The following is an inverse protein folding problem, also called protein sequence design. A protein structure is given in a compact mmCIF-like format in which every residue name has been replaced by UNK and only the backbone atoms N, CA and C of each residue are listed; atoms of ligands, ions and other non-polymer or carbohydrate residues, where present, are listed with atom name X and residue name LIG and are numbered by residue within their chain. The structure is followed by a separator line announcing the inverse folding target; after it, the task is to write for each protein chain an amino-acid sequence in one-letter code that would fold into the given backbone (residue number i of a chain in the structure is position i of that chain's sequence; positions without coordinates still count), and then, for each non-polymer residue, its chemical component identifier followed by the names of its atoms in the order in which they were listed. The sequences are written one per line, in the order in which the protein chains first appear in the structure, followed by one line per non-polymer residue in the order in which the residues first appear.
data_IF_704277044535
#
_entry.id   IF_704277044535
#
_cell.length_a   1.000
_cell.length_b   1.000
_cell.length_c   1.000
_cell.angle_alpha   90.00
_cell.angle_beta   90.00
_cell.angle_gamma   90.00
#
_symmetry.space_group_name_H-M   'P 1'
#
loop_
_entity.id
_entity.type
_entity.pdbx_description
1 polymer ?
#
# COMPACT_ATOMS: atom_id res chain seq x y z
N UNK A 1 29.85 -27.52 -15.23
CA UNK A 1 29.15 -27.03 -14.36
C UNK A 1 28.85 -26.27 -13.10
N UNK A 2 28.06 -25.53 -13.19
CA UNK A 2 28.25 -24.23 -12.96
C UNK A 2 26.88 -23.17 -12.88
N UNK A 3 25.77 -24.01 -13.46
CA UNK A 3 24.80 -23.20 -13.82
C UNK A 3 23.67 -23.76 -13.13
N UNK A 4 23.54 -24.72 -11.72
CA UNK A 4 22.51 -25.37 -10.91
C UNK A 4 22.00 -25.12 -10.48
N UNK A 5 21.89 -23.89 -9.49
CA UNK A 5 21.31 -23.33 -8.45
C UNK A 5 20.17 -22.14 -9.05
N UNK A 6 20.91 -21.49 -9.87
CA UNK A 6 19.86 -20.52 -10.85
C UNK A 6 19.16 -20.83 -12.12
N UNK A 7 18.92 -22.30 -12.27
CA UNK A 7 17.95 -22.97 -13.19
C UNK A 7 17.09 -23.59 -12.09
N UNK A 8 17.54 -24.11 -11.00
CA UNK A 8 16.36 -24.51 -9.97
C UNK A 8 15.90 -23.36 -9.44
N UNK A 9 16.15 -22.25 -9.05
CA UNK A 9 15.55 -21.43 -8.44
C UNK A 9 14.69 -20.53 -9.79
N UNK A 10 15.03 -20.88 -11.09
CA UNK A 10 14.09 -20.20 -11.89
C UNK A 10 12.86 -20.99 -12.31
N UNK A 11 13.22 -22.47 -12.27
CA UNK A 11 12.40 -23.14 -11.82
C UNK A 11 11.03 -23.44 -11.37
N UNK A 12 11.54 -23.22 -9.71
CA UNK A 12 10.93 -23.02 -8.53
C UNK A 12 9.68 -21.62 -8.68
N UNK A 13 10.58 -20.51 -9.40
CA UNK A 13 9.50 -19.11 -9.41
C UNK A 13 8.21 -19.65 -10.27
N UNK A 14 9.14 -20.55 -11.42
CA UNK A 14 8.16 -20.80 -12.55
C UNK A 14 7.05 -21.45 -12.18
N UNK A 15 7.58 -22.71 -11.34
CA UNK A 15 5.77 -24.27 -10.57
C UNK A 15 5.33 -22.99 -10.00
N UNK A 16 5.58 -22.02 -9.18
CA UNK A 16 4.78 -20.79 -8.01
C UNK A 16 3.98 -19.84 -8.85
N UNK A 17 4.60 -19.63 -10.20
CA UNK A 17 3.91 -18.54 -11.12
C UNK A 17 2.67 -19.80 -11.59
N UNK A 18 2.76 -20.73 -12.19
CA UNK A 18 2.20 -21.75 -12.94
C UNK A 18 0.92 -21.99 -12.03
N UNK A 19 1.11 -22.14 -10.21
CA UNK A 19 0.32 -22.27 -9.29
C UNK A 19 -1.01 -21.22 -9.31
N UNK A 20 -0.11 -20.27 -9.05
CA UNK A 20 -0.72 -18.98 -8.73
C UNK A 20 -1.66 -19.00 -9.74
N UNK A 21 -1.29 -19.12 -10.84
CA UNK A 21 -1.82 -18.27 -12.69
C UNK A 21 -3.19 -19.23 -12.43
N UNK A 22 -2.87 -20.34 -12.28
CA UNK A 22 -4.01 -21.63 -11.68
C UNK A 22 -5.18 -21.43 -11.05
N UNK A 23 -4.77 -20.89 -9.81
CA UNK A 23 -5.52 -20.39 -8.80
C UNK A 23 -6.25 -18.81 -9.06
N UNK A 24 -5.77 -18.05 -10.02
CA UNK A 24 -6.64 -16.78 -10.10
C UNK A 24 -7.58 -17.07 -11.09
N UNK A 25 -6.93 -18.23 -12.33
CA UNK A 25 -8.38 -19.01 -13.28
C UNK A 25 -9.59 -20.00 -12.88
N UNK A 26 -8.99 -20.12 -11.74
CA UNK A 26 -9.89 -21.09 -11.28
C UNK A 26 -10.40 -21.01 -10.16
N UNK A 27 -10.49 -19.86 -9.30
CA UNK A 27 -10.99 -19.20 -8.25
C UNK A 27 -12.48 -18.57 -8.32
N UNK A 28 -13.52 -19.10 -7.37
CA UNK A 28 -14.44 -18.23 -7.79
C UNK A 28 -14.22 -16.78 -6.95
N UNK A 29 -13.45 -16.51 -6.37
CA UNK A 29 -13.16 -15.07 -5.62
C UNK A 29 -11.86 -14.86 -5.60
N UNK A 30 -11.39 -13.34 -5.45
CA UNK A 30 -10.11 -13.10 -5.32
C UNK A 30 -10.01 -12.25 -4.40
N UNK A 31 -9.58 -12.37 -3.61
CA UNK A 31 -9.13 -11.20 -2.32
C UNK A 31 -7.52 -10.46 -2.64
N UNK A 32 -7.43 -9.43 -2.89
CA UNK A 32 -6.45 -8.77 -2.75
C UNK A 32 -5.54 -7.92 -2.00
N UNK A 33 -4.61 -8.47 -0.83
CA UNK A 33 -3.67 -7.42 0.14
C UNK A 33 -2.87 -6.91 -0.31
N UNK A 34 -3.05 -5.51 -0.72
CA UNK A 34 -1.68 -4.77 -0.84
C UNK A 34 -0.58 -3.60 -0.07
N UNK A 35 -0.17 -3.89 0.22
CA UNK A 35 1.09 -2.64 1.30
C UNK A 35 2.08 -2.51 0.13
N UNK A 36 2.75 -1.56 1.07
CA UNK A 36 3.37 -0.54 0.56
C UNK A 36 4.75 -1.31 -0.26
N UNK A 37 4.97 -2.57 -0.40
CA UNK A 37 6.08 -3.26 -1.17
C UNK A 37 5.81 -3.25 -2.63
N UNK A 38 3.87 -3.16 -2.78
CA UNK A 38 3.31 -3.30 -4.14
C UNK A 38 3.87 -1.60 -4.92
N UNK A 39 3.84 -1.04 -3.94
CA UNK A 39 4.39 0.45 -4.53
C UNK A 39 6.14 0.72 -4.84
N UNK A 40 6.41 0.19 -3.64
CA UNK A 40 7.94 0.30 -3.93
C UNK A 40 8.09 -0.85 -5.34
N UNK A 41 7.76 -2.03 -5.83
CA UNK A 41 7.83 -2.12 -6.68
C UNK A 41 7.56 -1.72 -8.16
N UNK A 42 6.85 -0.68 -8.22
CA UNK A 42 6.53 0.14 -8.79
C UNK A 42 7.64 1.11 -9.29
N UNK A 43 8.22 1.46 -8.08
CA UNK A 43 9.49 2.30 -7.99
C UNK A 43 8.55 3.67 -7.26
N UNK A 44 7.77 3.42 -6.12
CA UNK A 44 7.30 4.35 -5.00
C UNK A 44 8.05 3.73 -4.00
N UNK A 45 9.11 3.89 -3.34
CA UNK A 45 9.75 3.14 -2.39
C UNK A 45 9.98 4.44 -1.27
N UNK A 46 9.49 4.41 0.20
CA UNK A 46 9.76 4.84 1.34
C UNK A 46 10.95 4.60 2.01
N UNK A 47 11.98 3.47 1.19
CA UNK A 47 12.75 3.66 2.01
C UNK A 47 13.96 3.74 0.62
N UNK A 48 13.83 4.00 -0.22
CA UNK A 48 14.83 4.66 -1.26
C UNK A 48 15.14 6.24 -1.09
N UNK A 49 16.54 6.32 -0.70
CA UNK A 49 17.18 7.20 -0.46
C UNK A 49 17.40 8.26 -1.31
N UNK A 50 17.39 7.48 -2.95
CA UNK A 50 18.00 8.56 -3.93
C UNK A 50 16.44 9.27 -4.43
N UNK A 51 15.40 8.56 -4.50
CA UNK A 51 13.89 8.89 -4.71
C UNK A 51 13.72 10.30 -3.23
N UNK A 52 13.88 10.06 -2.43
CA UNK A 52 13.72 10.98 -1.02
C UNK A 52 14.64 12.04 -1.34
N UNK A 53 15.88 12.19 -1.52
CA UNK A 53 16.67 12.76 -2.04
C UNK A 53 15.70 14.04 -3.11
N UNK A 54 15.35 13.60 -4.27
CA UNK A 54 15.00 14.17 -5.29
C UNK A 54 13.42 14.60 -4.71
N UNK A 55 12.71 14.36 -3.93
CA UNK A 55 11.47 15.42 -3.44
C UNK A 55 11.08 15.65 -2.16
N UNK A 56 12.89 15.26 -1.32
CA UNK A 56 12.40 16.05 -0.22
C UNK A 56 14.20 16.61 0.40
N UNK A 57 14.64 17.00 -0.56
CA UNK A 57 16.21 17.63 -0.64
C UNK A 57 16.58 18.28 0.90
N UNK A 58 15.90 19.60 1.45
CA UNK A 58 15.69 19.59 2.62
C UNK A 58 15.84 18.86 4.07
N UNK A 59 14.96 18.03 3.76
CA UNK A 59 15.27 16.86 4.82
C UNK A 59 16.17 15.84 4.84
N UNK A 60 16.71 15.06 3.44
CA UNK A 60 17.72 14.89 3.55
C UNK A 60 18.79 15.58 3.73
N UNK A 61 19.45 16.69 3.07
CA UNK A 61 20.30 17.98 4.14
C UNK A 61 20.40 18.15 5.43
N UNK A 62 19.26 17.35 6.16
CA UNK A 62 18.82 17.10 7.76
C UNK A 62 19.56 15.96 8.37
N UNK A 63 20.04 14.78 7.24
CA UNK A 63 20.46 13.60 8.11
C UNK A 63 19.31 12.97 7.94
N UNK A 64 18.04 12.81 7.49
CA UNK A 64 17.07 11.85 7.09
C UNK A 64 17.49 11.07 5.91
N UNK A 65 17.19 9.77 5.44
CA UNK A 65 17.29 9.19 4.51
C UNK A 65 16.12 8.54 3.50
N UNK A 66 15.50 8.29 4.34
CA UNK A 66 13.91 8.09 3.60
C UNK A 66 12.85 8.60 4.41
N UNK A 67 11.22 8.49 3.89
CA UNK A 67 9.95 8.66 4.91
C UNK A 67 9.63 8.14 5.84
N UNK A 68 10.63 6.80 5.62
CA UNK A 68 9.93 5.91 7.27
C UNK A 68 10.97 5.92 8.19
N UNK A 69 11.98 6.69 8.37
CA UNK A 69 12.44 7.48 9.18
C UNK A 69 11.66 8.36 10.56
N UNK A 70 11.07 9.02 9.01
CA UNK A 70 9.65 10.44 9.62
C UNK A 70 8.85 9.92 10.25
N UNK A 71 8.21 8.20 10.16
CA UNK A 71 7.95 8.10 11.48
C UNK A 71 8.11 8.68 12.82
N UNK A 72 9.05 8.78 12.97
CA UNK A 72 9.17 8.38 14.82
C UNK A 72 10.03 9.77 15.05
N UNK A 73 9.92 11.06 14.47
CA UNK A 73 10.78 12.49 14.60
C UNK A 73 10.32 12.94 15.96
N UNK A 74 11.56 14.06 16.42
CA UNK A 74 11.26 14.66 17.40
C UNK A 74 9.93 15.35 16.99
N UNK A 75 8.76 15.68 17.78
CA UNK A 75 8.23 17.29 17.62
C UNK A 75 9.05 18.51 16.40
N UNK A 76 8.19 18.65 15.05
CA UNK A 76 8.40 19.84 13.99
C UNK A 76 7.49 20.88 14.56
N UNK A 77 8.25 22.64 14.47
CA UNK A 77 6.87 23.16 14.52
C UNK A 77 5.86 23.21 13.03
N UNK A 78 5.14 23.73 13.29
CA UNK A 78 3.85 23.25 12.42
C UNK A 78 4.05 23.28 10.86
N UNK A 79 4.89 24.49 10.85
CA UNK A 79 5.17 25.16 9.99
C UNK A 79 5.95 23.93 8.85
N UNK A 80 6.70 23.37 9.72
CA UNK A 80 7.52 22.43 9.31
C UNK A 80 6.95 21.15 8.70
N UNK A 81 5.98 20.48 9.88
CA UNK A 81 5.31 19.61 9.34
C UNK A 81 4.45 19.60 8.19
N UNK A 82 3.77 20.85 8.41
CA UNK A 82 3.05 20.95 6.71
C UNK A 82 3.86 21.09 5.22
N UNK A 83 4.87 21.73 5.98
CA UNK A 83 5.85 21.69 4.39
C UNK A 83 6.23 20.23 4.22
N UNK A 84 6.95 19.47 5.37
CA UNK A 84 6.99 17.94 4.69
C UNK A 84 5.79 17.16 4.14
N UNK A 85 4.77 17.29 5.23
CA UNK A 85 3.28 16.60 4.53
C UNK A 85 3.05 17.10 3.00
N UNK A 86 2.84 18.38 2.35
CA UNK A 86 2.13 18.71 1.60
C UNK A 86 3.39 18.63 0.34
N UNK A 87 4.52 18.35 0.59
CA UNK A 87 5.64 18.11 -0.13
C UNK A 87 5.26 16.59 -0.70
N UNK A 88 5.66 15.79 0.29
CA UNK A 88 5.15 14.56 0.34
C UNK A 88 3.79 13.90 -0.58
N UNK A 89 2.66 14.68 -0.04
CA UNK A 89 1.57 14.46 -0.68
C UNK A 89 1.46 14.72 -1.69
N UNK A 90 1.77 15.72 -2.41
CA UNK A 90 2.31 16.39 -3.47
C UNK A 90 3.11 15.65 -4.34
N UNK A 91 4.12 14.76 -3.80
CA UNK A 91 4.94 13.80 -4.78
C UNK A 91 4.04 12.55 -4.96
N UNK A 92 4.06 12.02 -3.78
CA UNK A 92 3.12 10.64 -3.94
C UNK A 92 1.53 10.59 -4.90
N UNK A 93 0.92 11.51 -4.87
CA UNK A 93 -0.40 11.40 -5.10
C UNK A 93 -0.71 12.43 -6.41
N UNK A 94 0.25 13.35 -6.96
CA UNK A 94 0.30 14.11 -8.01
C UNK A 94 1.52 13.87 -8.93
N UNK A 95 2.56 14.05 -8.37
CA UNK A 95 3.95 14.12 -9.50
C UNK A 95 3.84 12.29 -9.30
N UNK A 96 3.90 11.95 -9.00
CA UNK A 96 4.69 10.20 -9.17
C UNK A 96 3.47 9.39 -10.34
N UNK A 97 3.71 8.99 -11.47
CA UNK A 97 2.62 8.62 -12.38
C UNK A 97 1.92 7.45 -11.84
N UNK A 98 0.12 7.24 -12.57
CA UNK A 98 -0.47 6.13 -12.45
C UNK A 98 0.56 4.84 -12.61
N UNK A 99 0.76 3.87 -11.53
CA UNK A 99 1.96 3.04 -12.08
C UNK A 99 1.38 2.11 -13.11
N UNK A 100 2.12 1.57 -13.90
CA UNK A 100 2.10 0.39 -14.80
C UNK A 100 1.71 -0.45 -14.51
N UNK A 101 2.62 -1.39 -13.27
CA UNK A 101 2.17 -2.35 -12.83
C UNK A 101 0.72 -2.27 -11.94
N UNK A 102 0.07 -1.49 -11.80
CA UNK A 102 -1.02 -1.49 -11.15
C UNK A 102 -2.25 -2.12 -12.41
N UNK A 103 -1.52 -1.25 -13.68
CA UNK A 103 -2.74 -1.37 -14.66
C UNK A 103 -2.57 -2.80 -14.90
N UNK A 104 -1.25 -3.78 -14.47
CA UNK A 104 -1.52 -5.04 -15.17
C UNK A 104 -1.84 -5.49 -14.11
N UNK A 105 -1.62 -5.37 -12.95
CA UNK A 105 -2.63 -6.45 -11.95
C UNK A 105 -3.90 -6.15 -12.18
N UNK A 106 -4.84 -4.96 -12.31
CA UNK A 106 -5.75 -4.88 -12.88
C UNK A 106 -6.23 -5.54 -13.66
N UNK A 107 -5.40 -5.61 -15.42
CA UNK A 107 -5.55 -6.72 -16.05
C UNK A 107 -5.79 -8.09 -15.91
N UNK A 108 -4.61 -8.53 -14.89
CA UNK A 108 -4.80 -9.91 -14.67
C UNK A 108 -6.42 -10.62 -13.85
N UNK A 109 -6.76 -9.27 -12.91
CA UNK A 109 -8.20 -9.79 -12.16
C UNK A 109 -9.38 -9.26 -13.14
N UNK A 110 -9.25 -9.16 -14.68
CA UNK A 110 -10.53 -8.11 -15.21
C UNK A 110 -11.27 -9.06 -15.47
N UNK A 111 -12.55 -8.96 -15.00
CA UNK A 111 -13.56 -9.64 -15.59
C UNK A 111 -14.02 -11.17 -14.46
N UNK A 112 -12.99 -10.75 -13.49
CA UNK A 112 -13.33 -11.96 -12.25
C UNK A 112 -13.88 -10.97 -10.73
N UNK A 113 -14.69 -12.03 -10.04
CA UNK A 113 -15.04 -11.38 -8.87
C UNK A 113 -14.02 -11.30 -7.78
N UNK A 114 -13.43 -10.17 -7.74
CA UNK A 114 -12.34 -9.43 -6.67
C UNK A 114 -12.47 -8.47 -5.66
N UNK A 115 -11.79 -8.65 -5.03
CA UNK A 115 -11.92 -7.21 -3.72
C UNK A 115 -10.42 -6.84 -3.27
N UNK A 116 -10.11 -5.60 -3.22
CA UNK A 116 -8.90 -5.20 -2.74
C UNK A 116 -8.53 -4.83 -1.55
N UNK A 117 -8.01 -4.73 -0.68
CA UNK A 117 -7.95 -4.19 0.69
C UNK A 117 -6.24 -3.77 0.94
N UNK A 118 -6.31 -2.39 1.30
CA UNK A 118 -4.86 -1.88 1.30
C UNK A 118 -4.09 -0.76 2.31
N UNK A 119 -3.19 -0.76 2.78
CA UNK A 119 -2.96 -0.06 3.72
C UNK A 119 -2.36 0.83 3.27
N UNK A 120 -1.86 1.02 1.66
CA UNK A 120 -1.50 2.11 0.96
C UNK A 120 -2.60 3.03 1.03
N UNK A 121 -1.98 4.73 0.52
CA UNK A 121 -2.85 6.12 1.35
C UNK A 121 -2.60 6.80 0.08
N UNK A 122 -1.46 6.11 -1.44
CA UNK A 122 -1.03 7.13 -2.53
C UNK A 122 -2.05 7.23 -3.51
N UNK A 123 -3.10 6.62 -3.40
CA UNK A 123 -4.07 6.47 -4.70
C UNK A 123 -3.75 5.53 -5.57
N UNK A 124 -2.64 4.63 -5.88
CA UNK A 124 -2.32 4.08 -6.93
C UNK A 124 -3.90 3.11 -7.75
N UNK A 125 -4.13 2.73 -6.44
CA UNK A 125 -6.07 1.44 -7.03
C UNK A 125 -6.55 2.68 -8.23
N UNK A 126 -7.08 3.76 -7.75
CA UNK A 126 -8.05 4.78 -8.22
C UNK A 126 -7.52 5.36 -9.52
N UNK A 127 -6.34 5.75 -8.92
CA UNK A 127 -5.43 6.41 -10.38
C UNK A 127 -5.03 5.36 -11.72
N UNK A 128 -5.46 4.30 -11.58
CA UNK A 128 -4.98 3.18 -12.85
C UNK A 128 -6.05 2.33 -12.72
N UNK A 129 -7.30 3.18 -12.55
CA UNK A 129 -8.85 2.46 -12.92
C UNK A 129 -9.58 1.15 -12.45
N UNK A 130 -9.00 1.33 -11.33
CA UNK A 130 -9.60 -0.19 -10.15
C UNK A 130 -10.88 0.57 -9.82
N UNK A 131 -11.83 -0.24 -9.80
CA UNK A 131 -13.62 0.11 -9.48
C UNK A 131 -13.00 0.41 -8.22
N UNK A 132 -13.24 1.46 -7.38
CA UNK A 132 -13.22 2.05 -5.99
C UNK A 132 -14.61 1.46 -4.99
N UNK A 133 -15.24 0.83 -5.62
CA UNK A 133 -16.42 0.08 -5.15
C UNK A 133 -16.08 -1.31 -4.73
N UNK A 134 -14.72 -1.58 -5.34
CA UNK A 134 -14.24 -2.97 -4.88
C UNK A 134 -12.66 -2.83 -4.00
N UNK A 135 -12.43 -1.47 -3.80
CA UNK A 135 -11.69 -0.99 -2.69
C UNK A 135 -11.67 -0.66 -1.96
N UNK A 136 -10.99 -1.26 -1.22
CA UNK A 136 -10.94 -0.52 0.77
C UNK A 136 -9.55 -0.05 0.71
N UNK A 137 -9.39 1.08 1.17
CA UNK A 137 -8.27 1.88 1.63
C UNK A 137 -8.50 1.93 3.23
N UNK A 138 -7.39 0.90 4.13
CA UNK A 138 -8.13 0.64 5.60
C UNK A 138 -7.15 1.84 5.85
N UNK A 139 -6.06 2.11 5.55
CA UNK A 139 -5.50 3.16 6.13
C UNK A 139 -5.42 4.26 5.92
N UNK A 140 -6.95 5.05 5.35
CA UNK A 140 -6.98 6.37 5.44
C UNK A 140 -6.30 6.75 3.45
N UNK A 141 -6.29 8.22 3.12
CA UNK A 141 -5.79 8.58 2.55
C UNK A 141 -5.15 9.68 2.43
N UNK A 142 -3.76 9.73 1.38
CA UNK A 142 -3.03 11.19 1.43
C UNK A 142 -4.36 12.22 0.77
N UNK A 143 -5.27 11.95 0.35
CA UNK A 143 -6.32 13.14 -0.67
C UNK A 143 -7.07 13.81 0.59
N UNK A 144 -7.26 14.43 1.37
CA UNK A 144 -7.95 13.99 2.74
C UNK A 144 -7.04 14.90 4.06
N UNK A 145 -7.75 15.76 4.60
CA UNK A 145 -7.75 16.68 5.88
C UNK A 145 -8.68 15.96 6.76
N UNK A 146 -8.06 15.68 8.15
CA UNK A 146 -9.16 15.94 8.86
C UNK A 146 -9.33 16.81 10.33
N UNK A 147 -9.95 17.27 10.94
CA UNK A 147 -10.06 17.65 12.00
C UNK A 147 -9.52 16.91 13.38
N UNK A 148 -8.27 17.68 13.90
CA UNK A 148 -7.38 16.93 14.87
C UNK A 148 -8.13 16.80 16.00
N UNK A 149 -9.52 17.87 16.67
CA UNK A 149 -9.89 17.47 18.14
C UNK A 149 -11.12 16.81 17.68
N UNK A 150 -11.87 16.16 16.25
CA UNK A 150 -12.10 15.02 15.57
C UNK A 150 -14.22 16.18 16.25
N UNK A 151 -14.00 17.12 16.38
CA UNK A 151 -15.06 17.96 16.33
C UNK A 151 -16.03 17.69 14.96
N UNK A 152 -15.84 17.18 14.29
CA UNK A 152 -16.64 16.69 13.08
C UNK A 152 -16.16 15.54 12.30
N UNK A 153 -17.10 14.82 11.26
CA UNK A 153 -16.56 13.55 10.31
C UNK A 153 -15.86 13.80 9.22
N UNK A 154 -16.36 15.72 9.03
CA UNK A 154 -16.18 16.29 7.83
C UNK A 154 -14.57 15.89 7.52
N UNK A 155 -14.44 15.82 5.98
CA UNK A 155 -12.99 16.24 5.56
C UNK A 155 -12.92 17.15 4.49
N UNK A 156 -11.42 17.52 3.99
CA UNK A 156 -11.43 18.68 3.27
C UNK A 156 -9.99 18.01 2.31
N UNK A 157 -10.55 18.31 0.75
CA UNK A 157 -9.60 17.98 -0.10
C UNK A 157 -8.35 18.32 0.19
N UNK A 158 -7.45 17.78 0.06
CA UNK A 158 -5.23 18.53 0.43
C UNK A 158 -5.29 19.61 -0.89
N UNK A 159 -5.94 18.90 -2.15
CA UNK A 159 -5.03 19.91 -3.27
C UNK A 159 -5.46 21.52 -3.11
N UNK A 160 -6.30 21.86 -3.15
CA UNK A 160 -6.45 23.38 -2.79
C UNK A 160 -5.25 23.94 -1.98
N UNK A 161 -4.91 23.29 -0.40
CA UNK A 161 -4.18 23.52 -0.11
C UNK A 161 -3.06 23.57 -0.10
N UNK A 162 -2.24 22.29 -1.07
CA UNK A 162 -0.88 22.53 -1.63
C UNK A 162 -0.92 23.34 -2.98
N UNK A 163 -1.93 23.54 -3.50
CA UNK A 163 -1.88 24.88 -4.42
C UNK A 163 -1.29 26.21 -3.84
N UNK A 164 -2.02 26.65 -2.75
CA UNK A 164 -1.78 27.64 -1.86
C UNK A 164 -0.43 27.41 -1.38
N UNK A 165 -0.35 26.47 -0.35
CA UNK A 165 0.82 26.40 0.79
C UNK A 165 1.98 25.80 0.18
N UNK A 166 2.40 25.12 -1.11
CA UNK A 166 3.60 24.83 -1.76
C UNK A 166 4.64 25.71 -2.11
N UNK A 167 4.16 26.51 -2.70
CA UNK A 167 4.63 27.93 -3.60
C UNK A 167 5.33 28.80 -2.07
N UNK A 168 4.63 28.89 -0.59
CA UNK A 168 4.53 29.34 0.42
C UNK A 168 6.52 28.90 1.54
N UNK A 169 6.06 26.94 0.93
CA UNK A 169 7.69 26.75 1.54
C UNK A 169 9.18 27.70 1.17
N UNK A 170 9.74 28.27 2.30
CA UNK A 170 10.93 28.31 2.35
C UNK A 170 11.99 27.64 2.39
N UNK A 171 12.44 27.68 0.88
CA UNK A 171 13.68 26.60 0.66
C UNK A 171 14.75 26.52 1.89
N UNK A 172 15.18 27.58 2.16
CA UNK A 172 16.29 27.54 3.19
C UNK A 172 15.68 27.16 5.28
N UNK A 173 14.77 27.30 5.52
CA UNK A 173 14.21 27.07 6.54
C UNK A 173 13.82 26.06 6.46
N UNK A 174 13.09 25.55 5.50
CA UNK A 174 12.17 24.57 4.91
C UNK A 174 11.17 24.79 5.91
N UNK A 175 10.46 25.51 5.90
CA UNK A 175 9.04 26.67 6.73
C UNK A 175 8.20 26.96 5.92
N UNK A 176 6.48 26.99 5.76
CA UNK A 176 5.66 27.44 5.42
C UNK A 176 5.86 29.45 6.25
N UNK A 177 6.11 30.06 5.30
CA UNK A 177 6.52 31.76 5.70
C UNK A 177 5.54 32.10 5.91
N UNK A 178 4.76 32.01 5.63
CA UNK A 178 3.12 32.78 6.23
C UNK A 178 2.48 31.45 7.31
N UNK A 179 2.59 31.09 7.90
CA UNK A 179 1.75 30.81 8.75
C UNK A 179 0.46 30.82 9.09
N UNK A 180 0.48 31.97 9.09
CA UNK A 180 -1.41 32.11 8.95
C UNK A 180 -2.47 31.49 7.97
N UNK A 181 -1.51 31.20 6.91
CA UNK A 181 -1.92 30.62 5.61
C UNK A 181 -2.34 28.58 6.32
N UNK A 182 -1.84 28.44 7.23
CA UNK A 182 -2.31 27.04 7.45
C UNK A 182 -3.75 26.84 7.54
N UNK A 183 -4.37 25.55 7.26
CA UNK A 183 -5.68 25.84 7.59
C UNK A 183 -6.16 25.16 9.27
N UNK A 184 -7.17 25.59 9.66
CA UNK A 184 -7.96 24.92 10.82
C UNK A 184 -9.12 24.65 10.65
N UNK A 185 -10.07 23.80 11.41
CA UNK A 185 -10.80 23.41 11.40
C UNK A 185 -11.86 24.83 11.83
N UNK A 186 -12.57 24.95 10.40
CA UNK A 186 -13.80 25.95 10.20
C UNK A 186 -14.69 25.50 11.66
N UNK A 187 -15.29 24.60 12.34
CA UNK A 187 -16.10 24.50 13.60
C UNK A 187 -15.48 24.55 14.93
N UNK A 188 -13.88 24.29 14.56
CA UNK A 188 -13.73 24.74 16.31
C UNK A 188 -11.96 24.95 16.65
N UNK A 189 -11.83 25.66 15.51
CA UNK A 189 -10.13 26.43 15.37
C UNK A 189 -9.17 25.33 16.01
N UNK A 190 -9.77 24.32 15.93
CA UNK A 190 -8.47 22.96 16.15
C UNK A 190 -8.15 22.62 14.80
N UNK A 191 -6.22 22.38 14.46
CA UNK A 191 -5.60 22.14 13.69
C UNK A 191 -6.26 21.34 12.98
N UNK A 192 -6.23 21.36 11.01
CA UNK A 192 -5.73 20.31 10.17
C UNK A 192 -5.13 19.93 10.17
N UNK A 193 -5.04 17.65 10.24
CA UNK A 193 -4.17 17.15 9.63
C UNK A 193 -4.89 16.02 8.78
N UNK A 194 -3.87 15.24 8.25
CA UNK A 194 -3.53 14.50 7.19
C UNK A 194 -4.47 13.41 7.81
N UNK A 195 -5.32 12.89 6.95
CA UNK A 195 -6.67 11.67 6.89
C UNK A 195 -5.77 10.48 6.80
N UNK A 196 -4.60 10.60 7.23
CA UNK A 196 -3.62 8.59 7.25
C UNK A 196 -3.66 7.98 8.59
N UNK A 197 -4.61 7.15 8.79
CA UNK A 197 -5.15 6.09 9.83
C UNK A 197 -5.96 6.58 10.44
N UNK A 198 -7.41 7.50 9.51
CA UNK A 198 -8.58 7.88 9.72
C UNK A 198 -9.62 6.58 9.75
N UNK A 199 -9.33 5.50 10.43
CA UNK A 199 -10.26 4.52 10.53
C UNK A 199 -11.76 4.61 10.42
N UNK A 200 -12.34 5.93 10.52
CA UNK A 200 -13.87 6.05 11.43
C UNK A 200 -14.50 6.27 10.24
N UNK A 201 -14.05 6.57 8.98
CA UNK A 201 -15.08 7.05 7.84
C UNK A 201 -15.15 6.47 6.79
N UNK A 202 -14.57 5.30 6.69
CA UNK A 202 -14.26 3.86 5.86
C UNK A 202 -15.59 3.05 5.80
N UNK A 203 -16.60 3.65 6.31
CA UNK A 203 -17.82 2.66 7.01
C UNK A 203 -18.67 1.63 5.87
N UNK A 204 -18.42 2.28 4.44
CA UNK A 204 -19.11 1.74 3.70
C UNK A 204 -18.22 1.16 2.68
N UNK A 205 -17.02 1.11 2.84
CA UNK A 205 -16.01 0.88 2.05
C UNK A 205 -15.37 -0.53 3.35
N UNK A 206 -15.35 -0.19 4.14
CA UNK A 206 -15.31 -1.43 5.29
C UNK A 206 -16.59 -2.32 5.41
N UNK A 207 -17.89 -2.06 5.24
CA UNK A 207 -18.82 -3.01 5.20
C UNK A 207 -18.89 -3.65 3.68
N UNK A 208 -18.59 -2.92 2.79
CA UNK A 208 -18.05 -3.80 1.48
C UNK A 208 -17.07 -5.04 1.32
N UNK A 209 -16.10 -4.37 2.16
CA UNK A 209 -15.10 -5.80 2.43
C UNK A 209 -15.62 -6.73 3.68
N UNK A 210 -16.16 -6.30 4.22
CA UNK A 210 -17.11 -7.24 5.28
C UNK A 210 -17.96 -8.70 3.79
N UNK A 211 -18.70 -7.80 3.80
CA UNK A 211 -19.44 -8.25 2.46
C UNK A 211 -18.74 -9.09 1.48
N UNK A 212 -18.05 -8.54 0.91
CA UNK A 212 -17.10 -9.77 -0.01
C UNK A 212 -16.63 -10.88 0.70
N UNK A 213 -16.14 -10.94 1.62
CA UNK A 213 -15.42 -11.94 3.20
C UNK A 213 -16.30 -12.67 3.17
N UNK A 214 -17.75 -12.49 3.73
CA UNK A 214 -19.13 -13.35 3.95
C UNK A 214 -19.33 -14.06 2.69
N UNK A 215 -18.92 -13.45 1.43
CA UNK A 215 -19.60 -13.92 0.45
C UNK A 215 -18.98 -15.05 -0.47
N UNK A 216 -17.51 -15.03 0.59
CA UNK A 216 -16.37 -16.56 -0.24
C UNK A 216 -17.06 -17.67 0.77
N UNK A 217 -18.09 -17.95 1.93
CA UNK A 217 -18.00 -18.98 2.30
C UNK A 217 -18.25 -19.86 0.96
N UNK A 218 -17.96 -21.12 1.37
CA UNK A 218 -18.13 -22.36 0.44
C UNK A 218 -17.34 -22.20 -0.76
N UNK A 219 -17.09 -21.24 -1.50
CA UNK A 219 -16.01 -20.67 -2.50
C UNK A 219 -14.80 -21.07 -2.84
N UNK A 220 -14.09 -21.53 -4.19
CA UNK A 220 -12.84 -21.64 -3.95
C UNK A 220 -12.26 -19.81 -3.66
N UNK A 221 -11.77 -19.52 -2.74
CA UNK A 221 -10.77 -18.40 -2.49
C UNK A 221 -9.18 -17.95 -3.15
N UNK A 222 -8.66 -17.67 -3.84
CA UNK A 222 -7.63 -16.95 -4.18
C UNK A 222 -7.21 -15.92 -3.22
N UNK A 223 -6.71 -15.70 -2.04
CA UNK A 223 -5.97 -14.72 -1.39
C UNK A 223 -4.57 -14.48 -2.04
N UNK A 224 -4.24 -13.35 -2.49
CA UNK A 224 -3.40 -12.92 -2.77
C UNK A 224 -2.84 -11.47 -2.29
N UNK A 225 -1.62 -11.84 -1.24
CA UNK A 225 -1.04 -10.71 -0.14
C UNK A 225 0.23 -10.38 -1.12
N UNK A 226 0.12 -8.96 -1.60
CA UNK A 226 1.57 -8.30 -2.17
C UNK A 226 2.31 -7.14 -0.70
N UNK A 227 3.53 -7.13 -1.24
CA UNK A 227 3.97 -5.98 -0.46
C UNK A 227 3.79 -5.90 0.88
N UNK A 228 3.02 -6.68 1.79
CA UNK A 228 2.34 -6.44 2.93
C UNK A 228 3.44 -7.11 4.12
N UNK A 229 3.86 -5.94 4.79
CA UNK A 229 5.29 -5.72 5.94
C UNK A 229 4.31 -5.86 7.37
N UNK A 230 5.31 -5.78 8.10
CA UNK A 230 5.21 -5.67 9.54
C UNK A 230 4.51 -4.28 10.47
N UNK A 231 4.66 -3.26 9.50
CA UNK A 231 4.12 -1.81 10.47
C UNK A 231 2.80 -1.83 10.58
N UNK A 232 1.94 -2.75 10.05
CA UNK A 232 0.33 -2.65 10.44
C UNK A 232 -0.16 -4.15 10.01
N UNK A 233 0.48 -5.36 10.35
CA UNK A 233 0.20 -6.46 9.95
C UNK A 233 -1.61 -6.92 10.57
N UNK A 234 -2.01 -6.29 11.25
CA UNK A 234 -3.56 -6.52 11.93
C UNK A 234 -4.46 -5.74 10.33
N UNK A 235 -3.88 -5.11 9.93
CA UNK A 235 -4.90 -4.55 8.78
C UNK A 235 -5.05 -5.71 7.70
N UNK A 236 -4.15 -6.75 7.00
CA UNK A 236 -3.93 -7.47 6.35
C UNK A 236 -3.43 -8.60 6.37
N UNK A 237 -2.02 -9.05 7.16
CA UNK A 237 -1.41 -10.17 7.00
C UNK A 237 -2.14 -10.95 8.20
N UNK A 238 -2.37 -10.87 9.19
CA UNK A 238 -3.17 -11.86 10.01
C UNK A 238 -4.38 -12.05 10.29
N UNK A 239 -5.23 -11.04 9.24
CA UNK A 239 -6.65 -11.74 9.05
C UNK A 239 -6.47 -12.54 7.74
N UNK A 240 -5.65 -12.09 6.93
CA UNK A 240 -5.83 -13.18 5.60
C UNK A 240 -4.76 -14.80 6.13
N UNK A 241 -3.97 -14.60 7.01
CA UNK A 241 -3.97 -15.77 7.58
C UNK A 241 -4.71 -16.82 8.33
N UNK A 242 -5.60 -16.24 8.71
CA UNK A 242 -7.07 -16.60 9.63
C UNK A 242 -7.84 -16.87 8.73
N UNK A 243 -8.06 -16.19 7.74
CA UNK A 243 -8.85 -16.38 7.05
C UNK A 243 -8.26 -17.86 5.73
N UNK A 244 -7.22 -17.69 5.48
CA UNK A 244 -6.62 -19.14 4.83
C UNK A 244 -6.60 -20.56 5.75
N UNK A 245 -6.55 -20.00 6.70
CA UNK A 245 -6.66 -21.10 8.26
C UNK A 245 -8.56 -21.58 8.56
N UNK A 246 -9.11 -21.22 8.38
CA UNK A 246 -10.63 -21.33 8.65
C UNK A 246 -11.32 -21.56 7.47
N UNK A 247 -11.49 -21.14 6.26
CA UNK A 247 -11.37 -21.32 4.96
C UNK A 247 -11.31 -22.25 4.61
N UNK A 248 -12.04 -23.33 4.08
CA UNK A 248 -11.99 -24.62 3.64
C UNK A 248 -11.37 -24.68 1.93
N UNK A 249 -11.84 -23.74 1.53
CA UNK A 249 -11.27 -24.16 -0.21
C UNK A 249 -10.47 -22.37 -0.11
N UNK A 250 -9.85 -21.72 0.70
CA UNK A 250 -8.76 -20.63 0.14
C UNK A 250 -7.29 -21.10 0.07
N UNK A 251 -6.72 -20.94 -0.73
CA UNK A 251 -5.38 -20.45 -0.44
C UNK A 251 -4.52 -19.05 -0.74
N UNK A 252 -3.56 -18.70 0.24
CA UNK A 252 -2.38 -17.76 0.61
C UNK A 252 -1.80 -17.79 -0.64
N UNK A 253 -1.59 -16.55 -1.10
CA UNK A 253 0.14 -16.82 -1.86
C UNK A 253 0.50 -15.34 -1.72
N UNK A 254 1.75 -15.18 -0.66
CA UNK A 254 2.75 -13.99 -0.25
C UNK A 254 3.96 -14.00 -0.92
N UNK A 255 3.11 -12.63 -1.90
CA UNK A 255 4.38 -12.45 -2.78
C UNK A 255 4.96 -10.92 -1.75
N UNK A 256 6.22 -11.22 -1.63
CA UNK A 256 7.29 -10.42 -0.74
C UNK A 256 8.33 -10.64 -0.98
N UNK A 257 9.35 -9.30 -1.31
CA UNK A 257 10.97 -9.47 -0.87
C UNK A 257 10.98 -9.22 0.35
N UNK A 258 12.54 -10.41 1.15
CA UNK A 258 12.76 -9.84 2.07
C UNK A 258 13.89 -8.81 2.13
N UNK A 259 13.21 -7.48 2.97
CA UNK A 259 13.61 -6.54 3.10
C UNK A 259 14.70 -6.02 4.54
N UNK A 260 15.97 -6.33 4.06
CA UNK A 260 16.71 -6.30 5.63
C UNK A 260 16.98 -5.20 5.99
N UNK A 261 16.81 -4.51 6.02
CA UNK A 261 17.26 -3.12 6.11
C UNK A 261 16.49 -2.05 7.58
N UNK A 262 15.32 -2.70 8.01
CA UNK A 262 14.82 -2.30 8.87
C UNK A 262 14.26 -3.47 9.91
N UNK A 263 15.01 -3.11 11.03
CA UNK A 263 14.76 -3.95 12.51
C UNK A 263 13.19 -3.80 12.70
N UNK A 264 11.75 -4.54 12.07
CA UNK A 264 10.94 -4.75 13.01
C UNK A 264 10.00 -4.39 12.15
N UNK A 265 10.68 -3.83 10.46
CA UNK A 265 9.33 -3.25 9.67
C UNK A 265 10.01 -4.33 8.24
N UNK A 266 10.41 -5.64 8.07
CA UNK A 266 10.41 -5.87 6.99
C UNK A 266 9.58 -6.88 5.96
N UNK A 267 9.49 -6.43 5.15
CA UNK A 267 8.65 -7.49 4.20
C UNK A 267 9.36 -9.33 4.51
N UNK A 268 8.47 -9.81 5.08
CA UNK A 268 9.00 -11.78 5.08
C UNK A 268 7.81 -12.05 4.41
N UNK A 269 8.33 -13.31 3.07
CA UNK A 269 7.57 -13.92 2.38
C UNK A 269 7.21 -15.03 3.25
N UNK A 270 7.64 -15.23 4.49
CA UNK A 270 7.43 -16.37 5.39
C UNK A 270 6.02 -16.60 5.75
N UNK A 271 5.22 -17.67 5.87
CA UNK A 271 3.94 -17.85 6.42
C UNK A 271 4.07 -18.77 7.69
N UNK A 272 2.93 -18.35 8.67
CA UNK A 272 2.96 -19.51 9.58
C UNK A 272 2.90 -21.52 9.42
N UNK A 273 3.25 -21.88 10.46
CA UNK A 273 3.60 -23.17 10.07
C UNK A 273 2.14 -24.35 9.76
N UNK A 274 1.67 -23.61 10.92
CA UNK A 274 0.21 -24.34 10.60
C UNK A 274 -0.69 -24.35 9.23
N UNK A 275 -0.49 -23.18 8.31
CA UNK A 275 -0.86 -22.58 7.30
C UNK A 275 0.15 -23.55 5.97
N UNK A 276 1.02 -23.95 6.29
CA UNK A 276 1.90 -24.99 5.92
C UNK A 276 1.96 -26.32 5.63
N UNK A 277 1.07 -26.80 7.12
CA UNK A 277 1.17 -28.03 7.29
C UNK A 277 -0.23 -28.61 6.77
N UNK A 278 -0.94 -26.96 6.87
CA UNK A 278 -2.60 -27.74 5.67
C UNK A 278 -2.41 -27.33 4.32
N UNK A 279 -0.81 -27.13 4.04
CA UNK A 279 -0.75 -26.70 2.59
C UNK A 279 -1.96 -25.55 1.63
N UNK A 280 -2.03 -24.42 2.75
CA UNK A 280 -3.36 -23.80 2.92
C UNK A 280 -2.57 -22.28 1.97
N UNK A 281 -1.46 -22.20 2.19
CA UNK A 281 -0.42 -21.36 1.50
C UNK A 281 1.40 -21.40 0.55
N UNK A 282 1.36 -20.45 0.28
CA UNK A 282 2.37 -20.69 -0.92
C UNK A 282 3.37 -19.21 -0.79
N UNK A 283 4.60 -19.50 -0.05
CA UNK A 283 5.06 -18.22 0.10
C UNK A 283 6.15 -18.20 -1.19
N UNK A 284 6.19 -16.91 -1.86
CA UNK A 284 6.55 -16.69 -2.87
C UNK A 284 7.55 -15.31 -2.18
N UNK A 285 9.26 -15.46 -2.30
CA UNK A 285 9.88 -14.69 -1.98
C UNK A 285 10.49 -13.86 -3.18
N UNK A 286 9.65 -13.30 -4.01
CA UNK A 286 10.25 -12.73 -5.67
C UNK A 286 9.94 -11.24 -4.76
N UNK A 287 10.05 -10.07 -6.03
CA UNK A 287 9.61 -8.83 -6.02
C UNK A 287 8.14 -8.62 -6.81
N UNK A 288 7.61 -7.87 -6.35
CA UNK A 288 6.00 -8.03 -7.07
C UNK A 288 5.75 -7.65 -8.48
N UNK A 289 6.86 -6.77 -8.79
CA UNK A 289 7.41 -6.29 -10.30
C UNK A 289 7.65 -7.69 -11.03
N UNK A 290 8.09 -8.47 -10.69
CA UNK A 290 8.94 -10.04 -11.30
C UNK A 290 7.27 -10.90 -11.26
N UNK A 291 6.48 -10.91 -10.43
CA UNK A 291 5.73 -11.64 -10.14
C UNK A 291 4.02 -11.22 -11.18
N UNK A 292 4.06 -9.76 -11.08
CA UNK A 292 2.52 -9.52 -11.68
C UNK A 292 3.01 -9.39 -13.20
N UNK A 293 4.70 -9.04 -13.97
CA UNK A 293 4.82 -9.35 -15.11
C UNK A 293 4.66 -10.61 -16.00
N UNK A 294 5.40 -11.60 -14.80
CA UNK A 294 4.94 -13.31 -15.17
C UNK A 294 3.66 -13.66 -15.13
N UNK A 295 2.62 -13.07 -14.39
CA UNK A 295 1.24 -13.21 -14.79
C UNK A 295 0.80 -12.39 -15.88
N UNK A 296 0.62 -10.88 -16.04
CA UNK A 296 0.62 -10.49 -17.34
C UNK A 296 0.79 -11.38 -18.71
N UNK A 297 1.80 -11.48 -18.87
CA UNK A 297 2.64 -12.46 -19.86
C UNK A 297 1.63 -13.68 -20.83
N UNK A 298 1.15 -14.11 -19.17
CA UNK A 298 0.40 -15.46 -19.70
C UNK A 298 -1.19 -15.31 -19.78
N UNK A 299 -1.88 -13.94 -19.71
CA UNK A 299 -2.87 -13.52 -20.12
C UNK A 299 -3.05 -13.25 -21.46
N UNK A 300 -1.96 -12.79 -22.01
CA UNK A 300 -1.49 -12.45 -23.48
C UNK A 300 -1.37 -13.22 -24.33
N UNK A 301 -1.30 -14.59 -24.33
CA UNK A 301 -1.22 -16.01 -24.67
C UNK A 301 -2.38 -16.79 -24.72
#
# INVERSE_FOLDING_TARGET
MKNTPKLEEQREFTEKIEKLHAWLNTADKILIGAGAGLSAAAGLSYLDEELFKKFQPEMAARGYRYPYELFQHEPWPQAREWAYNLRHIHFVRYVFPPAELYKKLLKIVQGKDFFVITSNCDRQFMRTGFPMERVFEAQGSYDRLRCTARCTRETWEVKPYIDKLLPLIDPETFMISDESAIPYCPYCGAPLDIAFRAFERYKAERQRYVDFVESTVGKKLCILEIGVGFNTPVVIRWPFERLAYYHHDAHLFRVNTEYKEWPGHGGYPMVPQELKLKAAATEMPYDAAHVIEALYQKIKE
#
